data_IF_069127358914
#
_entry.id   IF_069127358914
#
_cell.length_a   1.000
_cell.length_b   1.000
_cell.length_c   1.000
_cell.angle_alpha   90.00
_cell.angle_beta   90.00
_cell.angle_gamma   90.00
#
_symmetry.space_group_name_H-M   'P 1'
#
loop_
_entity.id
_entity.type
_entity.pdbx_description
1 polymer ?
#
# COMPACT_ATOMS: atom_id res chain seq x y z
N UNK A 1 10.57 18.69 67.12
CA UNK A 1 9.31 18.29 66.04
C UNK A 1 9.73 18.19 64.42
N UNK A 2 10.33 17.20 64.28
CA UNK A 2 10.77 17.34 62.87
C UNK A 2 10.05 16.81 61.86
N UNK A 3 9.41 17.20 61.08
CA UNK A 3 8.72 16.59 59.33
C UNK A 3 9.57 16.29 58.80
N UNK A 4 9.62 15.43 58.16
CA UNK A 4 10.22 14.69 56.74
C UNK A 4 9.51 15.14 55.93
N UNK A 5 10.33 15.95 54.78
CA UNK A 5 9.72 16.69 53.51
C UNK A 5 9.59 15.19 52.48
N UNK A 6 8.13 15.13 52.07
CA UNK A 6 7.45 14.32 51.11
C UNK A 6 8.27 14.90 49.80
N UNK A 7 9.54 14.11 49.31
CA UNK A 7 9.83 14.18 48.00
C UNK A 7 8.86 13.54 46.98
N UNK A 8 7.72 14.19 46.12
CA UNK A 8 7.28 13.77 45.14
C UNK A 8 7.48 13.55 43.70
N UNK A 9 8.32 11.92 43.79
CA UNK A 9 9.12 12.02 42.30
C UNK A 9 7.47 11.90 40.78
N UNK A 10 7.72 13.52 40.20
CA UNK A 10 6.77 13.12 39.33
C UNK A 10 7.33 12.14 38.56
N UNK A 11 6.48 11.34 37.88
CA UNK A 11 7.69 10.42 37.08
C UNK A 11 6.23 10.87 35.54
N UNK A 12 7.06 11.24 35.08
CA UNK A 12 7.05 12.13 33.57
C UNK A 12 6.83 10.56 32.52
N UNK A 13 5.47 10.06 32.36
CA UNK A 13 5.12 8.77 31.81
C UNK A 13 5.30 9.41 30.27
N UNK A 14 6.56 9.20 29.58
CA UNK A 14 6.72 8.85 28.23
C UNK A 14 5.69 8.57 27.40
N UNK A 15 4.81 9.04 26.97
CA UNK A 15 3.86 8.66 25.78
C UNK A 15 4.47 8.41 24.65
N UNK A 16 5.17 7.55 24.36
CA UNK A 16 5.74 7.06 23.14
C UNK A 16 4.33 7.07 22.13
N UNK A 17 4.14 8.19 21.16
CA UNK A 17 3.23 7.96 20.00
C UNK A 17 3.54 6.64 19.19
N UNK A 18 3.26 6.14 19.52
CA UNK A 18 3.62 4.82 18.16
C UNK A 18 2.15 5.75 17.16
N UNK A 19 2.69 5.83 15.99
CA UNK A 19 1.79 6.51 15.14
C UNK A 19 0.21 5.88 14.93
N UNK A 20 -0.32 6.36 15.25
CA UNK A 20 -1.95 6.18 15.28
C UNK A 20 -2.16 5.51 13.60
N UNK A 21 -3.21 5.11 13.20
CA UNK A 21 -3.90 4.94 12.06
C UNK A 21 -3.99 6.06 11.16
N UNK A 22 -3.64 6.06 10.11
CA UNK A 22 -3.71 6.63 9.22
C UNK A 22 -4.54 6.72 7.74
N UNK A 23 -5.19 7.77 7.66
CA UNK A 23 -5.74 7.33 6.01
C UNK A 23 -5.39 8.15 5.33
N UNK A 24 -5.12 7.70 3.94
CA UNK A 24 -4.68 8.76 2.65
C UNK A 24 -5.84 8.19 1.33
N UNK A 25 -5.92 9.41 0.80
CA UNK A 25 -6.86 9.49 -0.13
C UNK A 25 -8.67 9.64 0.00
N UNK A 26 -9.39 8.97 -0.47
CA UNK A 26 -10.83 8.69 -0.24
C UNK A 26 -10.84 8.04 1.08
N UNK A 27 -12.36 8.35 1.95
CA UNK A 27 -12.71 7.24 2.54
C UNK A 27 -13.28 6.49 1.97
N UNK A 28 -13.04 4.96 2.73
CA UNK A 28 -14.37 3.74 2.64
C UNK A 28 -14.53 2.47 3.53
N UNK A 29 -15.60 2.20 3.42
CA UNK A 29 -16.06 1.41 4.66
C UNK A 29 -15.01 0.34 4.63
N UNK A 30 -15.32 0.20 6.10
CA UNK A 30 -15.00 -1.24 6.54
C UNK A 30 -15.63 -2.46 5.96
N UNK A 31 -14.45 -3.48 6.29
CA UNK A 31 -15.28 -4.59 5.39
C UNK A 31 -13.87 -5.32 5.02
N UNK A 32 -14.29 -7.07 4.13
CA UNK A 32 -13.43 -8.07 3.91
C UNK A 32 -12.24 -7.53 3.47
N UNK A 33 -11.00 -7.73 3.75
CA UNK A 33 -9.85 -7.64 2.84
C UNK A 33 -9.19 -8.58 2.39
N UNK A 34 -8.78 -8.50 0.96
CA UNK A 34 -8.55 -10.15 0.75
C UNK A 34 -6.88 -9.88 0.42
N UNK A 35 -6.50 -10.61 1.44
CA UNK A 35 -4.63 -10.66 1.29
C UNK A 35 -4.44 -10.48 -0.06
N UNK A 36 -2.92 -10.07 -0.14
CA UNK A 36 -2.25 -9.83 -1.47
C UNK A 36 -1.78 -10.94 -2.36
N UNK A 37 -1.20 -12.39 -1.29
CA UNK A 37 -0.96 -13.57 -1.65
C UNK A 37 -2.01 -14.29 -2.30
N UNK A 38 -3.51 -13.88 -1.85
CA UNK A 38 -4.84 -14.14 -2.33
C UNK A 38 -5.19 -13.53 -3.33
N UNK A 39 -4.98 -12.52 -3.31
CA UNK A 39 -5.40 -11.75 -4.82
C UNK A 39 -4.85 -11.96 -6.03
N UNK A 40 -3.31 -12.23 -5.63
CA UNK A 40 -2.38 -12.50 -6.96
C UNK A 40 -3.15 -13.64 -7.65
N UNK A 41 -3.70 -14.68 -6.88
CA UNK A 41 -3.99 -15.81 -7.95
C UNK A 41 -5.63 -15.72 -8.29
N UNK A 42 -6.24 -14.74 -7.82
CA UNK A 42 -7.31 -14.06 -8.40
C UNK A 42 -7.93 -12.88 -9.32
N UNK A 43 -6.99 -12.50 -9.76
CA UNK A 43 -7.09 -11.00 -10.37
C UNK A 43 -8.20 -11.06 -11.47
N UNK A 44 -7.94 -11.99 -12.29
CA UNK A 44 -9.22 -12.77 -12.99
C UNK A 44 -10.54 -12.39 -12.74
N UNK A 45 -10.78 -13.00 -11.30
CA UNK A 45 -12.01 -13.11 -10.52
C UNK A 45 -12.22 -11.24 -10.52
N UNK A 46 -11.27 -10.51 -9.46
CA UNK A 46 -11.42 -9.19 -8.98
C UNK A 46 -11.35 -8.35 -9.49
N UNK A 47 -10.97 -8.17 -11.03
CA UNK A 47 -10.45 -7.37 -11.99
C UNK A 47 -12.52 -6.39 -12.41
N UNK A 48 -12.11 -5.11 -12.44
CA UNK A 48 -13.17 -4.38 -12.83
C UNK A 48 -14.06 -4.08 -12.02
N UNK A 49 -14.21 -4.60 -10.33
CA UNK A 49 -14.66 -4.22 -9.22
C UNK A 49 -14.26 -3.54 -8.66
N UNK A 50 -14.80 -2.84 -7.65
CA UNK A 50 -13.77 -2.18 -5.96
C UNK A 50 -13.94 -3.04 -5.47
N UNK A 51 -12.25 -3.49 -4.85
CA UNK A 51 -12.15 -4.60 -4.05
C UNK A 51 -11.15 -4.02 -2.90
N UNK A 52 -11.11 -4.82 -1.55
CA UNK A 52 -10.01 -4.16 -0.51
C UNK A 52 -9.03 -5.35 -0.65
N UNK A 53 -7.99 -5.11 -0.50
CA UNK A 53 -6.51 -5.92 -0.10
C UNK A 53 -6.17 -5.26 1.47
N UNK A 54 -5.77 -6.41 1.49
CA UNK A 54 -5.01 -6.02 2.91
C UNK A 54 -3.25 -6.52 2.81
N UNK A 55 -2.00 -6.08 3.39
CA UNK A 55 -0.54 -6.31 3.34
C UNK A 55 -0.16 -5.79 4.04
N UNK A 56 1.30 -5.08 4.39
CA UNK A 56 2.48 -4.42 4.61
C UNK A 56 2.64 -3.59 3.53
N UNK A 57 2.99 -2.16 3.79
CA UNK A 57 3.57 -1.29 2.81
C UNK A 57 5.04 -1.71 3.16
N UNK A 58 6.14 -2.48 2.14
CA UNK A 58 7.24 -2.39 2.29
C UNK A 58 8.50 -1.25 1.83
N UNK A 59 7.54 -0.15 0.59
CA UNK A 59 8.26 1.00 -0.02
C UNK A 59 7.37 1.92 -0.59
N UNK A 60 7.50 2.98 -0.63
CA UNK A 60 7.30 4.22 -1.42
C UNK A 60 7.71 4.72 -2.21
N UNK A 61 7.06 5.08 -3.24
CA UNK A 61 8.11 5.74 -4.51
C UNK A 61 8.65 7.13 -3.62
N UNK A 62 10.13 6.71 -3.77
CA UNK A 62 10.97 7.87 -3.69
C UNK A 62 11.11 9.71 -4.27
N UNK A 63 9.87 9.60 -5.17
CA UNK A 63 10.44 10.67 -5.58
C UNK A 63 8.81 11.59 -5.48
N UNK A 64 8.11 11.05 -5.59
CA UNK A 64 6.90 11.68 -5.24
C UNK A 64 6.00 11.10 -4.26
N UNK A 65 5.87 9.62 -3.93
CA UNK A 65 5.08 9.09 -2.90
C UNK A 65 3.99 8.49 -3.97
N UNK A 66 3.65 8.74 -4.95
CA UNK A 66 2.82 8.26 -6.10
C UNK A 66 2.34 6.36 -6.33
N UNK A 67 3.22 5.77 -5.75
CA UNK A 67 2.68 4.30 -5.42
C UNK A 67 3.44 4.30 -4.71
N UNK A 68 2.96 2.69 -4.29
CA UNK A 68 3.49 1.79 -3.05
C UNK A 68 3.59 0.54 -3.49
N UNK A 69 4.35 -0.51 -2.74
CA UNK A 69 4.66 -1.69 -2.46
C UNK A 69 3.69 -1.97 -1.56
N UNK A 70 2.90 -3.00 -1.89
CA UNK A 70 2.35 -3.92 -0.60
C UNK A 70 2.86 -5.71 -0.59
N UNK A 71 2.84 -6.32 0.47
CA UNK A 71 3.54 -7.41 0.32
C UNK A 71 2.38 -8.57 1.41
N UNK A 72 2.52 -9.49 1.41
CA UNK A 72 1.77 -10.20 2.08
C UNK A 72 2.30 -11.55 1.70
N UNK A 73 2.97 -12.41 2.81
CA UNK A 73 3.19 -13.63 2.19
C UNK A 73 3.79 -14.12 1.24
N UNK A 74 5.34 -12.66 1.41
CA UNK A 74 6.62 -13.09 0.50
C UNK A 74 6.48 -12.64 -1.00
N UNK A 75 4.98 -12.30 -1.02
CA UNK A 75 4.41 -11.52 -2.38
C UNK A 75 4.22 -10.02 -2.65
N UNK A 76 4.93 -9.44 -3.51
CA UNK A 76 4.41 -7.85 -3.55
C UNK A 76 3.65 -7.28 -4.85
N UNK A 77 2.90 -6.37 -4.50
CA UNK A 77 2.40 -5.92 -5.87
C UNK A 77 2.65 -3.86 -5.52
N UNK A 78 2.82 -3.83 -7.00
CA UNK A 78 2.96 -2.33 -7.06
C UNK A 78 1.26 -1.99 -6.87
N UNK A 79 0.96 -0.59 -6.17
CA UNK A 79 -0.21 -0.04 -5.74
C UNK A 79 -0.41 1.28 -6.24
N UNK A 80 -0.60 1.96 -7.52
CA UNK A 80 -0.57 3.04 -7.70
C UNK A 80 -1.75 3.88 -7.22
N UNK A 81 -1.93 4.92 -6.71
CA UNK A 81 -2.70 6.23 -6.11
C UNK A 81 -3.35 6.91 -7.08
N UNK A 82 -4.17 6.31 -8.07
CA UNK A 82 -5.07 6.93 -9.21
C UNK A 82 -4.25 7.37 -9.82
N UNK A 83 -4.53 8.78 -11.25
CA UNK A 83 -3.49 9.63 -11.62
C UNK A 83 -3.38 10.51 -10.86
N UNK A 84 -1.55 10.56 -9.55
CA UNK A 84 -1.49 11.21 -8.87
C UNK A 84 -2.40 12.03 -7.74
N UNK A 85 -3.94 11.43 -7.68
CA UNK A 85 -4.44 11.63 -6.66
C UNK A 85 -4.34 12.18 -5.42
N UNK A 86 -3.65 11.05 -5.28
CA UNK A 86 -3.08 11.60 -3.65
C UNK A 86 -1.36 10.87 -3.39
N UNK A 87 -0.99 11.32 -2.21
CA UNK A 87 0.46 10.44 -1.93
C UNK A 87 0.35 10.11 -0.60
N UNK A 88 1.71 9.36 -0.33
CA UNK A 88 1.92 8.78 0.92
C UNK A 88 3.59 9.66 1.22
N UNK A 89 3.56 9.65 2.77
CA UNK A 89 4.82 9.54 3.00
C UNK A 89 5.83 8.38 2.35
N UNK A 90 7.57 9.23 2.07
CA UNK A 90 8.19 8.22 1.57
C UNK A 90 8.72 7.13 2.40
N UNK A 91 8.68 7.62 3.74
CA UNK A 91 9.04 6.82 4.94
C UNK A 91 7.85 5.89 5.50
N UNK A 92 6.73 6.01 4.81
CA UNK A 92 5.55 5.28 5.12
C UNK A 92 5.68 3.74 4.89
N UNK A 93 5.34 3.03 6.15
CA UNK A 93 5.65 1.26 6.33
C UNK A 93 4.36 1.05 7.05
N UNK A 94 4.18 -0.53 7.34
CA UNK A 94 3.19 -0.80 8.29
C UNK A 94 1.80 -1.28 7.80
N UNK A 95 1.24 -2.07 8.09
CA UNK A 95 0.29 -2.87 8.04
C UNK A 95 -1.20 -2.08 7.10
N UNK A 96 -1.21 -2.14 6.09
CA UNK A 96 -2.29 -1.47 5.47
C UNK A 96 -3.31 -2.20 4.96
N UNK A 97 -4.93 -1.69 4.39
CA UNK A 97 -5.68 -2.06 3.72
C UNK A 97 -6.33 -0.72 2.76
N UNK A 98 -6.05 -1.61 1.74
CA UNK A 98 -6.36 -0.34 0.58
C UNK A 98 -7.74 -0.57 -0.16
N UNK A 99 -7.96 0.48 -0.66
CA UNK A 99 -9.47 0.05 -1.32
C UNK A 99 -9.05 0.63 -2.75
N UNK A 100 -9.42 -0.96 -4.26
CA UNK A 100 -8.84 -0.67 -5.08
C UNK A 100 -9.54 -1.02 -6.20
N UNK A 101 -9.66 -0.87 -6.85
CA UNK A 101 -9.86 -1.70 -8.89
C UNK A 101 -9.04 -2.02 -9.00
N UNK A 102 -8.91 -3.42 -9.86
CA UNK A 102 -7.91 -3.88 -10.70
C UNK A 102 -8.28 -3.41 -12.51
N UNK A 103 -7.23 -2.84 -12.96
CA UNK A 103 -7.82 -2.48 -14.36
C UNK A 103 -6.79 -4.03 -15.15
N UNK A 104 -7.55 -4.76 -16.12
CA UNK A 104 -7.10 -5.47 -16.97
C UNK A 104 -6.64 -4.71 -18.37
N UNK A 105 -5.51 -4.75 -18.50
CA UNK A 105 -5.26 -4.26 -20.09
C UNK A 105 -4.55 -4.77 -20.90
N UNK A 106 -5.05 -5.36 -21.98
CA UNK A 106 -4.02 -6.39 -22.78
C UNK A 106 -3.35 -5.24 -23.98
N UNK A 107 -2.12 -5.65 -24.28
CA UNK A 107 -0.81 -4.85 -24.19
C UNK A 107 -1.02 -5.35 -25.79
N UNK A 108 -0.43 -4.75 -26.93
CA UNK A 108 -0.29 -4.68 -28.19
C UNK A 108 0.92 -5.62 -28.57
N UNK A 109 1.58 -6.07 -29.31
CA UNK A 109 2.55 -6.99 -29.53
C UNK A 109 3.64 -6.02 -29.73
N UNK A 110 3.49 -4.68 -30.06
CA UNK A 110 4.48 -3.04 -30.20
C UNK A 110 4.34 -2.60 -28.87
N UNK A 111 3.65 -3.00 -28.46
CA UNK A 111 3.65 -2.62 -26.71
C UNK A 111 4.62 -3.03 -26.22
N UNK A 112 4.90 -5.33 -26.30
CA UNK A 112 5.17 -6.03 -25.63
C UNK A 112 6.32 -6.07 -26.37
N UNK A 113 7.01 -5.51 -27.11
CA UNK A 113 8.54 -5.15 -27.58
C UNK A 113 9.30 -4.48 -27.06
N UNK A 114 8.51 -2.91 -27.10
CA UNK A 114 8.46 -1.69 -26.43
C UNK A 114 9.67 -1.75 -25.24
N UNK A 115 8.66 -2.98 -24.43
CA UNK A 115 8.39 -2.91 -22.69
C UNK A 115 9.42 -3.67 -22.28
N UNK A 116 9.75 -4.45 -24.20
CA UNK A 116 10.97 -5.91 -23.44
C UNK A 116 12.09 -4.79 -24.31
N UNK A 117 12.52 -3.82 -24.92
CA UNK A 117 13.41 -3.21 -25.33
C UNK A 117 14.02 -2.66 -23.88
N UNK A 118 12.84 -2.15 -23.41
CA UNK A 118 13.68 -0.86 -22.35
C UNK A 118 13.98 -1.53 -21.05
N UNK A 119 13.75 -2.99 -21.08
CA UNK A 119 13.81 -3.79 -20.12
C UNK A 119 15.41 -4.13 -19.49
N UNK A 120 15.93 -4.16 -18.56
CA UNK A 120 17.21 -3.82 -18.31
C UNK A 120 17.58 -6.19 -18.51
N UNK A 121 16.66 -6.54 -18.41
CA UNK A 121 16.77 -8.25 -18.54
C UNK A 121 16.48 -8.64 -20.27
N UNK A 122 15.72 -7.66 -20.98
CA UNK A 122 15.59 -8.39 -22.02
C UNK A 122 14.22 -8.77 -21.77
N UNK A 123 14.00 -9.37 -20.98
CA UNK A 123 12.89 -10.01 -20.94
C UNK A 123 10.92 -9.27 -21.53
N UNK A 124 10.59 -9.65 -22.20
CA UNK A 124 9.17 -9.31 -22.59
C UNK A 124 8.69 -9.52 -21.37
N UNK A 125 7.11 -8.42 -21.11
CA UNK A 125 6.19 -8.65 -20.00
C UNK A 125 4.93 -9.67 -20.74
N UNK A 126 4.07 -9.96 -20.06
CA UNK A 126 2.85 -10.46 -20.53
C UNK A 126 1.80 -10.20 -21.03
N UNK A 127 1.31 -10.12 -22.46
CA UNK A 127 0.48 -9.71 -23.24
C UNK A 127 -0.92 -8.83 -21.62
N UNK A 128 -0.96 -9.09 -21.32
CA UNK A 128 -1.88 -8.90 -20.06
C UNK A 128 -1.62 -8.17 -18.96
N UNK A 129 -1.44 -7.67 -18.90
CA UNK A 129 -1.22 -6.73 -17.04
C UNK A 129 -2.05 -6.11 -16.36
N UNK A 130 -2.13 -6.38 -15.20
CA UNK A 130 -2.84 -6.15 -14.27
C UNK A 130 -2.21 -4.54 -13.74
N UNK A 131 -3.27 -3.79 -13.23
CA UNK A 131 -3.19 -2.69 -12.81
C UNK A 131 -3.88 -2.11 -11.55
N UNK A 132 -3.18 -1.76 -10.14
CA UNK A 132 -3.58 -1.68 -9.21
C UNK A 132 -4.05 -0.12 -8.62
N UNK A 133 -5.00 -0.15 -8.85
CA UNK A 133 -5.15 1.45 -8.76
C UNK A 133 -5.97 2.11 -7.47
N UNK A 134 -5.29 2.41 -6.71
CA UNK A 134 -6.19 2.81 -5.03
C UNK A 134 -6.33 4.03 -4.92
N UNK A 135 -7.97 4.26 -4.59
CA UNK A 135 -8.65 5.58 -4.33
C UNK A 135 -8.30 6.01 -2.55
N UNK A 136 -7.84 4.74 -1.38
CA UNK A 136 -7.89 5.15 -0.56
C UNK A 136 -6.83 4.15 0.16
N UNK A 137 -6.10 4.36 0.99
CA UNK A 137 -5.29 3.98 1.66
C UNK A 137 -5.46 4.08 3.32
N UNK A 138 -5.50 2.60 4.29
CA UNK A 138 -5.64 3.01 5.66
C UNK A 138 -4.30 2.08 5.75
N UNK A 139 -3.54 2.78 6.93
CA UNK A 139 -2.45 2.51 7.65
C UNK A 139 -2.73 2.11 8.85
N UNK A 140 -1.84 0.77 9.61
CA UNK A 140 -2.48 0.46 10.80
C UNK A 140 -3.68 0.15 11.31
N UNK A 141 -4.05 -0.28 10.43
CA UNK A 141 -5.55 -1.41 10.60
C UNK A 141 -5.65 -2.49 11.58
#
# INVERSE_FOLDING_TARGET
MRLPAAILLSAVAFVASAGGPASYGEAFEDGPAVPVSEALARFDELAGEPTRFSGRITGVCQKMGCWMMLEDDGQAVRVKFGDHAFFLPKDQTGSAVVHVVLERKELTPEQVQHFAGDSPTGLAPEPVEYRIIADGVRVGA
#
